data_IF_320154011881
#
_entry.id   IF_320154011881
#
_cell.length_a   1.000
_cell.length_b   1.000
_cell.length_c   1.000
_cell.angle_alpha   90.00
_cell.angle_beta   90.00
_cell.angle_gamma   90.00
#
_symmetry.space_group_name_H-M   'P 1'
#
loop_
_entity.id
_entity.type
_entity.pdbx_description
1 polymer ?
#
# COMPACT_ATOMS: atom_id res chain seq x y z
N UNK A 1 -6.36 -8.17 13.10
CA UNK A 1 -5.68 -7.47 11.97
C UNK A 1 -5.30 -7.57 10.78
N UNK A 2 -5.35 -7.04 10.30
CA UNK A 2 -5.64 -7.23 8.11
C UNK A 2 -3.95 -8.40 7.83
N UNK A 3 -2.64 -7.47 8.21
CA UNK A 3 -1.45 -7.97 8.21
C UNK A 3 -1.41 -9.41 9.23
N UNK A 4 -1.04 -10.84 8.47
CA UNK A 4 -0.83 -11.93 9.74
C UNK A 4 0.46 -12.36 9.45
N UNK A 5 0.43 -12.76 10.58
CA UNK A 5 1.97 -13.94 10.81
C UNK A 5 2.43 -14.25 9.75
N UNK A 6 3.90 -14.06 9.33
CA UNK A 6 4.01 -14.78 7.93
C UNK A 6 3.89 -14.06 6.90
N UNK A 7 3.33 -12.96 7.06
CA UNK A 7 3.06 -12.25 5.49
C UNK A 7 4.44 -11.95 5.04
N UNK A 8 4.22 -11.97 3.46
CA UNK A 8 5.42 -10.69 2.71
C UNK A 8 5.08 -9.81 2.71
N UNK A 9 5.94 -8.60 2.92
CA UNK A 9 5.57 -7.41 2.86
C UNK A 9 6.12 -6.47 1.57
N UNK A 10 5.17 -5.82 1.12
CA UNK A 10 5.61 -4.20 0.20
C UNK A 10 5.32 -3.51 1.05
N UNK A 11 5.68 -2.55 1.05
CA UNK A 11 5.67 -1.34 1.61
C UNK A 11 6.03 -0.50 0.88
N UNK A 12 5.20 0.75 0.58
CA UNK A 12 5.39 1.80 0.18
C UNK A 12 5.94 3.22 0.58
N UNK A 13 7.17 4.04 -0.04
CA UNK A 13 7.32 5.23 1.05
C UNK A 13 6.13 6.29 0.95
N UNK A 14 6.14 6.78 2.20
CA UNK A 14 5.42 7.64 2.71
C UNK A 14 4.53 7.57 4.09
N UNK A 15 4.42 8.67 4.61
CA UNK A 15 4.15 8.97 6.18
C UNK A 15 3.27 7.80 6.84
N UNK A 16 2.05 7.50 6.00
CA UNK A 16 1.15 6.58 6.60
C UNK A 16 1.31 5.13 6.06
N UNK A 17 2.62 4.73 5.43
CA UNK A 17 2.89 3.71 4.81
C UNK A 17 4.41 3.26 6.30
N UNK A 18 4.87 4.21 6.38
CA UNK A 18 5.98 4.32 7.66
C UNK A 18 5.26 3.84 9.18
N UNK A 19 4.12 4.53 9.44
CA UNK A 19 3.35 4.67 10.23
C UNK A 19 2.62 3.31 10.32
N UNK A 20 2.08 2.35 9.62
CA UNK A 20 1.82 1.27 10.01
C UNK A 20 2.43 0.15 10.12
N UNK A 21 3.84 0.27 9.62
CA UNK A 21 4.63 -0.72 10.24
C UNK A 21 5.35 -0.92 11.90
N UNK A 22 4.94 0.82 12.67
CA UNK A 22 5.19 0.72 14.17
C UNK A 22 3.69 0.18 14.71
N UNK A 23 2.81 -0.47 13.84
CA UNK A 23 1.92 -1.37 14.78
C UNK A 23 2.10 -3.29 14.27
N UNK A 24 2.97 -3.05 13.71
CA UNK A 24 3.23 -4.83 13.61
C UNK A 24 4.49 -4.95 14.51
N UNK A 25 4.51 -4.84 15.86
CA UNK A 25 5.02 -5.33 16.34
C UNK A 25 4.55 -6.03 17.77
N UNK A 26 3.54 -6.86 17.25
CA UNK A 26 3.11 -7.76 17.76
C UNK A 26 2.99 -9.18 16.97
N UNK A 27 3.48 -9.00 15.69
CA UNK A 27 3.70 -10.12 14.16
C UNK A 27 4.60 -10.80 14.43
N UNK A 28 4.54 -12.35 13.80
CA UNK A 28 5.85 -13.16 13.68
C UNK A 28 5.91 -13.57 12.32
N UNK A 29 7.64 -13.58 12.27
CA UNK A 29 7.57 -14.53 10.75
C UNK A 29 7.45 -13.49 9.37
N UNK A 30 7.71 -12.22 9.75
CA UNK A 30 7.17 -11.11 8.69
C UNK A 30 8.53 -11.47 7.92
N UNK A 31 8.49 -11.23 6.30
CA UNK A 31 9.40 -10.76 5.47
C UNK A 31 9.06 -9.65 4.56
N UNK A 32 9.85 -9.58 3.79
CA UNK A 32 10.13 -8.00 3.37
C UNK A 32 10.20 -9.02 1.45
N UNK A 33 9.69 -8.04 0.66
CA UNK A 33 9.91 -8.32 -1.00
C UNK A 33 9.06 -7.11 -1.11
N UNK A 34 10.21 -5.49 -1.62
CA UNK A 34 9.71 -4.72 -1.73
C UNK A 34 10.57 -4.20 -2.66
N UNK A 35 10.15 -2.83 -3.75
CA UNK A 35 11.06 -2.01 -4.19
C UNK A 35 11.74 -1.16 -3.93
N UNK A 36 11.53 -1.01 -2.35
CA UNK A 36 11.93 0.05 -1.92
C UNK A 36 12.39 -0.44 -0.44
N UNK A 37 13.53 -0.19 0.78
CA UNK A 37 13.00 -0.43 1.81
C UNK A 37 13.87 1.34 2.76
N UNK A 38 13.28 1.48 3.55
CA UNK A 38 13.61 3.00 4.80
C UNK A 38 13.47 2.32 6.09
N UNK A 39 13.93 3.26 6.44
CA UNK A 39 14.19 3.47 8.18
C UNK A 39 13.41 2.20 9.31
N UNK A 40 12.01 2.25 8.54
CA UNK A 40 11.01 2.18 9.05
C UNK A 40 10.62 0.70 9.45
N UNK A 41 11.67 0.01 8.53
CA UNK A 41 12.08 -1.49 8.99
C UNK A 41 12.63 -1.85 10.35
N UNK A 42 13.85 -1.19 10.57
CA UNK A 42 14.77 -1.30 11.48
C UNK A 42 14.38 -1.68 13.02
N UNK A 43 13.41 -0.94 13.31
CA UNK A 43 12.83 -1.62 14.37
C UNK A 43 11.89 -3.14 14.61
N UNK A 44 11.08 -3.38 13.44
CA UNK A 44 11.01 -4.54 13.02
C UNK A 44 12.34 -5.58 13.18
N UNK A 45 13.41 -5.42 12.58
CA UNK A 45 14.44 -6.38 12.93
C UNK A 45 15.11 -5.92 13.81
N UNK A 46 14.92 -5.17 14.42
CA UNK A 46 15.68 -5.44 15.95
C UNK A 46 14.81 -6.17 16.68
N UNK A 47 13.46 -6.25 16.53
CA UNK A 47 12.92 -6.85 17.58
C UNK A 47 12.53 -8.56 16.87
N UNK A 48 13.64 -8.96 16.06
CA UNK A 48 13.14 -9.96 15.48
C UNK A 48 12.13 -10.32 14.69
N UNK A 49 11.14 -9.44 14.52
CA UNK A 49 10.17 -9.43 13.62
C UNK A 49 10.11 -9.70 12.61
N UNK A 50 10.85 -9.86 11.35
CA UNK A 50 11.59 -9.58 10.25
C UNK A 50 12.22 -10.47 10.29
N UNK A 51 11.92 -11.98 10.05
CA UNK A 51 12.78 -12.81 10.10
C UNK A 51 13.01 -13.79 8.89
N UNK A 52 11.77 -13.35 7.45
CA UNK A 52 11.64 -13.99 5.91
C UNK A 52 11.65 -15.60 5.82
N UNK A 53 11.49 -16.03 7.28
CA UNK A 53 10.90 -17.53 7.13
C UNK A 53 10.34 -18.26 6.34
N UNK A 54 8.79 -17.34 6.31
CA UNK A 54 7.94 -18.08 5.79
C UNK A 54 7.66 -17.42 4.35
N UNK A 55 8.71 -16.58 3.62
CA UNK A 55 8.82 -16.58 2.71
C UNK A 55 8.72 -17.55 1.89
N UNK A 56 8.28 -17.86 0.47
CA UNK A 56 8.04 -18.93 -0.98
C UNK A 56 9.59 -18.82 -1.65
N UNK A 57 9.93 -17.85 -1.78
CA UNK A 57 11.40 -17.86 -2.31
C UNK A 57 12.27 -16.82 -1.81
N UNK A 58 13.24 -16.83 -1.91
CA UNK A 58 14.83 -15.75 -0.82
C UNK A 58 14.34 -15.90 0.58
N UNK A 59 14.10 -17.44 0.92
CA UNK A 59 13.64 -17.17 2.59
C UNK A 59 15.01 -16.51 3.00
N UNK A 60 14.39 -16.15 4.38
CA UNK A 60 15.62 -15.72 5.24
C UNK A 60 16.38 -14.18 4.87
N UNK A 61 15.49 -13.91 3.97
CA UNK A 61 16.35 -12.23 3.15
C UNK A 61 15.37 -11.43 2.35
N UNK A 62 15.55 -10.43 3.18
CA UNK A 62 15.27 -8.97 2.75
C UNK A 62 15.10 -8.86 1.54
N UNK A 63 14.54 -9.17 0.27
CA UNK A 63 14.48 -8.43 -1.09
C UNK A 63 14.10 -7.56 -1.56
N UNK A 64 14.72 -6.55 -2.06
CA UNK A 64 14.50 -5.27 -2.61
C UNK A 64 15.46 -4.58 -3.51
N UNK A 65 15.29 -3.66 -4.26
CA UNK A 65 16.09 -2.94 -5.53
C UNK A 65 17.16 -1.65 -5.01
N UNK A 66 16.43 -0.81 -3.92
CA UNK A 66 17.02 -0.01 -3.38
C UNK A 66 16.91 0.39 -1.99
N UNK A 67 17.38 1.17 -1.49
CA UNK A 67 17.02 1.62 -0.22
C UNK A 67 17.04 3.24 -0.03
N UNK A 68 16.01 4.05 0.91
CA UNK A 68 16.18 4.84 1.26
C UNK A 68 16.20 5.77 2.57
N UNK A 69 16.84 6.10 3.32
CA UNK A 69 17.13 6.55 4.59
C UNK A 69 18.07 6.95 5.36
N UNK A 70 18.50 6.69 6.30
CA UNK A 70 19.43 7.26 7.16
C UNK A 70 20.67 6.54 7.19
N UNK A 71 22.34 7.15 7.62
CA UNK A 71 23.47 6.57 7.71
C UNK A 71 22.81 5.12 8.33
N UNK A 72 22.32 4.79 9.42
CA UNK A 72 21.71 3.82 10.07
C UNK A 72 21.71 2.44 9.65
N UNK A 73 20.25 3.10 8.67
CA UNK A 73 20.30 2.03 7.21
C UNK A 73 21.39 1.39 6.79
N UNK A 74 22.50 2.48 6.22
CA UNK A 74 23.22 1.88 5.52
C UNK A 74 24.12 1.28 5.90
N UNK A 75 24.57 1.70 7.59
CA UNK A 75 25.32 0.56 7.94
C UNK A 75 25.12 -0.82 8.58
N UNK A 76 23.60 -0.81 8.80
CA UNK A 76 22.91 -2.35 8.83
C UNK A 76 23.03 -3.01 7.55
N UNK A 77 23.21 -2.26 6.47
CA UNK A 77 22.70 -2.93 4.86
C UNK A 77 23.62 -3.65 4.72
N UNK A 78 25.19 -2.58 4.93
CA UNK A 78 26.90 -3.07 4.59
C UNK A 78 27.26 -4.61 5.20
N UNK A 79 27.45 -5.57 3.91
CA UNK A 79 27.75 -6.70 4.32
C UNK A 79 26.88 -7.81 4.69
N UNK A 80 25.56 -7.41 4.90
CA UNK A 80 24.71 -8.19 5.97
C UNK A 80 24.21 -8.94 4.86
N UNK A 81 24.49 -10.44 4.78
CA UNK A 81 23.33 -11.29 3.90
C UNK A 81 21.94 -11.36 4.35
N UNK A 82 21.67 -11.06 5.46
CA UNK A 82 20.46 -10.98 5.21
C UNK A 82 19.51 -10.25 4.02
N UNK A 83 20.38 -9.13 3.63
CA UNK A 83 19.86 -7.85 2.53
C UNK A 83 19.57 -8.48 1.33
N UNK A 84 19.13 -8.53 0.02
CA UNK A 84 19.58 -9.18 -1.31
C UNK A 84 19.06 -7.96 -2.21
N UNK A 85 19.71 -7.10 -2.52
CA UNK A 85 19.39 -6.45 -3.80
C UNK A 85 19.53 -7.24 -5.10
N UNK A 86 17.91 -6.96 -5.55
CA UNK A 86 18.17 -7.50 -6.82
C UNK A 86 17.35 -6.33 -8.18
N UNK A 87 17.92 -6.82 -9.62
CA UNK A 87 17.16 -5.99 -10.22
C UNK A 87 15.49 -5.42 -9.94
N UNK A 88 14.90 -4.13 -10.84
CA UNK A 88 14.03 -3.88 -10.26
C UNK A 88 12.68 -4.45 -11.11
N UNK A 89 13.73 -5.02 -12.35
CA UNK A 89 12.37 -5.63 -13.02
C UNK A 89 12.01 -7.47 -12.50
N UNK A 90 13.13 -8.04 -11.80
CA UNK A 90 12.71 -8.88 -11.26
C UNK A 90 12.45 -8.86 -9.66
N UNK A 91 11.92 -7.60 -8.80
CA UNK A 91 11.48 -7.03 -7.97
C UNK A 91 10.19 -7.27 -7.70
N UNK A 92 9.94 -6.31 -8.95
CA UNK A 92 8.66 -5.82 -9.51
C UNK A 92 7.67 -6.50 -10.56
N UNK A 93 8.14 -8.07 -11.12
CA UNK A 93 7.39 -8.86 -11.54
C UNK A 93 6.42 -9.74 -10.89
N UNK A 94 5.06 -9.10 -11.67
CA UNK A 94 4.33 -9.48 -11.25
C UNK A 94 4.19 -10.99 -11.09
N UNK A 95 4.49 -12.19 -11.33
CA UNK A 95 4.54 -13.46 -11.09
C UNK A 95 5.25 -13.86 -9.94
N UNK A 96 7.04 -12.99 -9.59
CA UNK A 96 8.05 -13.13 -8.17
C UNK A 96 6.83 -12.58 -7.43
N UNK A 97 5.87 -11.62 -7.55
CA UNK A 97 5.16 -11.03 -6.35
C UNK A 97 3.88 -12.22 -6.20
N UNK A 98 3.36 -12.43 -6.89
CA UNK A 98 1.95 -13.49 -6.68
C UNK A 98 2.67 -14.54 -6.14
N UNK A 99 4.07 -15.02 -6.51
CA UNK A 99 4.34 -16.79 -5.63
C UNK A 99 4.65 -16.51 -4.19
N UNK A 100 5.04 -15.36 -3.79
CA UNK A 100 4.88 -14.72 -2.40
C UNK A 100 4.01 -15.29 -1.58
N UNK A 101 4.04 -16.18 -0.39
CA UNK A 101 3.01 -16.41 -0.06
C UNK A 101 2.34 -15.26 0.59
N UNK A 102 0.62 -15.34 0.98
CA UNK A 102 0.82 -13.97 2.18
C UNK A 102 1.21 -12.34 1.42
N UNK A 103 1.06 -12.34 0.33
CA UNK A 103 1.93 -10.91 -0.14
C UNK A 103 0.93 -10.11 0.53
N UNK A 104 1.75 -8.90 1.03
CA UNK A 104 0.86 -7.70 1.48
C UNK A 104 1.18 -6.31 0.95
N UNK A 105 0.91 -5.95 -0.55
CA UNK A 105 0.88 -4.83 -0.56
C UNK A 105 0.25 -3.21 -0.19
N UNK A 106 1.44 -2.54 0.71
CA UNK A 106 0.65 -1.44 0.81
C UNK A 106 1.03 0.05 0.67
N UNK A 107 0.03 0.34 -0.37
CA UNK A 107 0.18 1.66 -1.06
C UNK A 107 -0.13 3.35 -0.59
N UNK A 108 0.43 4.19 -0.39
CA UNK A 108 -0.62 5.19 -0.30
C UNK A 108 -0.65 6.22 -1.58
N UNK A 109 -1.91 6.80 -1.37
CA UNK A 109 -2.54 7.56 -2.43
C UNK A 109 -2.71 8.63 -1.51
N UNK A 110 -3.11 9.66 -2.87
CA UNK A 110 -3.60 10.98 -2.49
C UNK A 110 -4.93 11.06 -2.46
N UNK A 111 -5.49 10.26 -3.96
CA UNK A 111 -6.85 10.41 -3.95
C UNK A 111 -7.55 9.11 -4.73
N UNK A 112 -9.00 9.14 -4.02
CA UNK A 112 -9.64 8.12 -5.02
C UNK A 112 -10.70 8.16 -5.12
N UNK A 113 -11.37 7.98 -6.28
CA UNK A 113 -13.13 8.27 -6.65
C UNK A 113 -14.00 6.56 -5.89
N UNK A 114 -15.45 7.23 -6.27
CA UNK A 114 -16.14 6.29 -5.14
C UNK A 114 -16.22 4.82 -6.13
N UNK A 115 -16.28 5.11 -7.59
CA UNK A 115 -15.73 3.73 -7.95
C UNK A 115 -14.24 2.88 -7.86
N UNK A 116 -12.85 3.47 -6.90
CA UNK A 116 -12.21 2.87 -6.76
C UNK A 116 -10.69 3.17 -7.78
N UNK A 117 -11.17 3.86 -8.64
CA UNK A 117 -9.75 4.80 -9.08
C UNK A 117 -9.05 5.54 -7.81
N UNK A 118 -7.55 5.01 -8.03
CA UNK A 118 -6.71 5.99 -7.20
C UNK A 118 -5.55 6.73 -8.21
N UNK A 119 -5.58 7.94 -7.61
CA UNK A 119 -4.39 8.69 -7.63
C UNK A 119 -3.20 8.82 -6.97
N UNK A 120 -1.91 8.46 -7.39
CA UNK A 120 -1.20 8.01 -6.30
C UNK A 120 0.21 8.66 -6.68
N UNK A 121 0.39 9.47 -7.49
CA UNK A 121 1.85 10.18 -8.59
C UNK A 121 1.39 11.75 -8.47
N UNK A 122 -0.21 12.21 -8.31
CA UNK A 122 -0.62 13.77 -8.54
C UNK A 122 -1.35 14.92 -7.11
N UNK A 123 -0.75 15.51 -7.02
CA UNK A 123 -1.76 16.21 -5.70
C UNK A 123 -1.86 17.68 -6.17
N UNK A 124 -2.88 18.07 -6.42
CA UNK A 124 -3.17 19.89 -7.02
C UNK A 124 -2.82 19.95 -8.25
N UNK A 125 -3.07 19.64 -8.76
CA UNK A 125 -2.02 19.37 -10.50
C UNK A 125 -0.44 19.30 -10.22
N UNK A 126 -0.02 18.82 -9.56
CA UNK A 126 1.56 18.86 -9.28
C UNK A 126 1.90 17.34 -9.73
N UNK A 127 2.79 16.85 -10.12
CA UNK A 127 3.21 15.47 -9.91
C UNK A 127 4.45 15.26 -8.51
N UNK A 128 3.69 14.78 -7.84
CA UNK A 128 4.70 14.12 -6.82
C UNK A 128 5.39 12.81 -7.07
N UNK A 129 6.76 12.27 -7.34
CA UNK A 129 7.45 11.32 -7.39
C UNK A 129 7.34 10.97 -9.17
N UNK A 130 7.66 9.91 -8.87
CA UNK A 130 8.07 8.88 -10.56
C UNK A 130 6.57 8.17 -10.60
N UNK A 131 6.62 7.45 -11.85
CA UNK A 131 5.52 5.97 -12.09
C UNK A 131 6.25 5.13 -11.03
N UNK A 132 5.91 4.75 -10.24
CA UNK A 132 6.14 3.83 -9.47
C UNK A 132 5.91 2.36 -9.54
N UNK A 133 6.31 1.66 -8.85
CA UNK A 133 5.87 -0.29 -9.26
C UNK A 133 4.38 -0.25 -8.32
N UNK A 134 3.62 0.39 -7.99
CA UNK A 134 2.18 0.62 -7.94
C UNK A 134 1.15 -0.78 -7.90
N UNK A 135 0.99 -0.23 -9.11
CA UNK A 135 0.34 -1.49 -10.33
C UNK A 135 0.31 -2.73 -10.10
N UNK A 136 1.94 -3.02 -10.13
CA UNK A 136 2.74 -4.55 -10.33
C UNK A 136 2.79 -5.12 -8.81
N UNK A 137 3.02 -4.16 -7.74
CA UNK A 137 2.66 -4.73 -6.96
C UNK A 137 1.34 -5.42 -6.31
N UNK A 138 0.22 -4.01 -6.11
CA UNK A 138 -0.83 -4.66 -6.28
C UNK A 138 -1.79 -5.72 -6.82
N UNK A 139 -1.19 -5.79 -8.56
CA UNK A 139 -1.81 -6.61 -9.17
C UNK A 139 -1.09 -8.67 -8.53
N UNK A 140 0.18 -8.41 -8.26
CA UNK A 140 0.68 -9.55 -7.25
C UNK A 140 0.14 -9.81 -6.15
N UNK A 141 0.22 -8.89 -5.55
CA UNK A 141 -0.61 -9.19 -3.91
C UNK A 141 -1.71 -9.76 -4.51
N UNK A 142 -3.05 -9.23 -5.21
CA UNK A 142 -4.03 -9.82 -5.40
C UNK A 142 -4.38 -11.37 -5.63
N UNK A 143 -3.15 -11.30 -6.69
CA UNK A 143 -3.24 -12.78 -6.82
C UNK A 143 -2.41 -13.98 -6.14
N UNK A 144 -1.70 -13.39 -5.40
CA UNK A 144 -0.84 -13.93 -4.00
C UNK A 144 -1.81 -15.30 -3.60
N UNK A 145 -1.64 -16.71 -3.03
CA UNK A 145 -2.59 -17.20 -1.80
C UNK A 145 -2.59 -16.38 -0.38
N UNK A 146 -3.45 -15.66 0.06
CA UNK A 146 -3.63 -15.41 1.31
C UNK A 146 -2.93 -13.69 0.88
N UNK A 147 -3.06 -13.39 -0.13
CA UNK A 147 -2.64 -11.58 -0.53
C UNK A 147 -3.64 -10.62 -0.20
N UNK A 148 -2.92 -9.63 -0.15
CA UNK A 148 -3.67 -8.42 0.31
C UNK A 148 -3.46 -6.90 -0.35
N UNK A 149 -4.03 -6.49 -1.56
CA UNK A 149 -3.60 -5.62 -2.34
C UNK A 149 -3.89 -4.12 -1.57
N UNK A 150 -3.86 -3.36 -0.58
CA UNK A 150 -3.93 -2.32 -0.02
C UNK A 150 -3.60 -0.66 -0.23
N UNK A 151 -4.53 -0.21 -0.47
CA UNK A 151 -4.63 1.55 -0.52
C UNK A 151 -4.59 2.23 1.03
N UNK A 152 -3.67 2.91 1.03
CA UNK A 152 -3.79 3.88 2.01
C UNK A 152 -4.10 5.32 1.98
N UNK A 153 -4.69 5.92 2.43
CA UNK A 153 -4.72 7.56 2.67
C UNK A 153 -5.28 8.22 3.77
N UNK A 154 -5.21 9.36 4.28
CA UNK A 154 -6.16 10.12 4.67
C UNK A 154 -6.96 10.57 3.94
N UNK A 155 -8.05 10.11 5.14
CA UNK A 155 -9.54 10.80 4.43
C UNK A 155 -9.54 12.46 4.06
N UNK A 156 -8.42 13.11 4.60
CA UNK A 156 -9.04 14.61 4.08
C UNK A 156 -7.62 15.18 3.91
N UNK A 157 -7.35 16.35 2.92
CA UNK A 157 -6.29 17.05 3.14
C UNK A 157 -6.58 18.81 2.84
N UNK A 158 -5.52 19.37 3.24
CA UNK A 158 -5.91 20.92 3.16
C UNK A 158 -6.61 21.26 5.20
N UNK A 159 -5.71 20.49 5.83
CA UNK A 159 -6.14 20.92 7.08
C UNK A 159 -7.60 20.07 7.66
N UNK A 160 -7.96 19.23 6.77
CA UNK A 160 -9.35 18.59 7.15
C UNK A 160 -10.67 19.77 5.91
N UNK A 161 -9.97 20.42 4.93
CA UNK A 161 -10.32 21.24 4.47
C UNK A 161 -11.58 20.81 3.39
N UNK A 162 -10.65 19.46 2.62
CA UNK A 162 -11.19 18.49 1.37
C UNK A 162 -10.89 17.55 1.57
N UNK A 163 -12.20 16.54 0.80
CA UNK A 163 -12.21 14.94 1.02
C UNK A 163 -11.16 14.73 -0.18
N UNK A 164 -10.17 13.58 0.34
CA UNK A 164 -9.35 12.70 -0.66
C UNK A 164 -10.30 11.49 -1.24
N UNK A 165 -11.51 10.93 -0.82
CA UNK A 165 -12.08 10.26 -1.39
C UNK A 165 -13.51 11.42 -2.29
N UNK A 166 -13.36 10.76 -3.51
CA UNK A 166 -13.86 11.93 -4.01
C UNK A 166 -15.35 11.05 -4.93
N UNK A 167 -16.11 11.95 -5.85
CA UNK A 167 -17.36 11.55 -6.40
C UNK A 167 -16.30 10.57 -7.64
N UNK A 168 -15.49 11.48 -8.30
CA UNK A 168 -14.88 11.37 -8.93
C UNK A 168 -13.34 12.06 -9.18
N UNK A 169 -12.64 11.31 -9.76
CA UNK A 169 -10.92 11.86 -9.84
C UNK A 169 -11.45 13.27 -10.79
N UNK A 170 -10.60 14.40 -10.13
CA UNK A 170 -10.55 15.80 -10.43
C UNK A 170 -10.27 15.68 -12.43
N UNK A 171 -10.46 16.80 -12.62
CA UNK A 171 -9.99 17.18 -14.46
C UNK A 171 -8.65 16.84 -14.47
N UNK A 172 -7.68 16.26 -15.29
CA UNK A 172 -6.32 16.28 -15.11
C UNK A 172 -5.64 15.15 -14.18
N UNK A 173 -6.47 14.66 -12.77
CA UNK A 173 -5.84 13.21 -11.78
C UNK A 173 -5.49 12.17 -12.90
N UNK A 174 -4.65 11.83 -12.88
CA UNK A 174 -4.24 10.64 -13.70
C UNK A 174 -4.79 8.97 -12.64
N UNK A 175 -5.03 8.07 -13.41
CA UNK A 175 -5.47 6.88 -13.10
C UNK A 175 -4.30 6.40 -12.60
N UNK A 176 -3.63 6.14 -11.41
CA UNK A 176 -2.10 5.62 -10.88
C UNK A 176 -2.71 4.14 -11.16
N UNK A 177 -3.52 3.99 -10.37
CA UNK A 177 -4.11 2.49 -10.13
C UNK A 177 -6.06 2.02 -10.35
N UNK A 178 -5.67 1.09 -11.52
CA UNK A 178 -7.38 0.96 -12.01
C UNK A 178 -7.95 0.19 -10.91
N UNK A 179 -9.58 0.79 -10.96
CA UNK A 179 -10.24 0.03 -10.08
C UNK A 179 -10.38 -1.45 -9.74
N UNK A 180 -9.54 -1.77 -10.65
CA UNK A 180 -9.85 -3.66 -11.32
C UNK A 180 -8.67 -4.15 -10.00
N UNK A 181 -7.25 -3.79 -10.02
CA UNK A 181 -6.81 -3.60 -9.11
C UNK A 181 -6.74 -3.12 -7.71
N UNK A 182 -7.83 -2.84 -6.92
CA UNK A 182 -7.71 -2.28 -5.61
C UNK A 182 -9.02 -3.16 -5.31
N UNK A 183 -8.02 -3.64 -3.78
CA UNK A 183 -9.13 -4.54 -2.98
C UNK A 183 -9.70 -3.61 -1.96
N UNK A 184 -8.40 -3.49 -0.87
CA UNK A 184 -8.90 -2.85 0.32
C UNK A 184 -8.27 -1.70 0.41
N UNK A 185 -9.16 -0.45 0.46
CA UNK A 185 -9.12 1.16 0.95
C UNK A 185 -8.91 0.93 2.58
N UNK A 186 -7.83 2.27 2.96
CA UNK A 186 -7.90 1.63 4.24
C UNK A 186 -7.94 3.72 4.68
N UNK A 187 -8.45 3.84 5.56
CA UNK A 187 -8.02 5.35 6.37
C UNK A 187 -8.31 5.52 7.72
N UNK A 188 -8.37 6.95 8.43
CA UNK A 188 -8.82 6.55 9.85
C UNK A 188 -9.70 6.18 10.72
N UNK A 189 -10.72 6.09 9.08
CA UNK A 189 -12.39 5.79 9.51
C UNK A 189 -12.25 4.33 9.36
N UNK A 190 -11.48 3.66 9.10
CA UNK A 190 -11.82 2.25 8.80
C UNK A 190 -10.96 1.54 7.44
N UNK A 191 -11.83 0.31 7.54
CA UNK A 191 -11.35 -0.73 6.22
C UNK A 191 -12.47 -1.04 5.03
N UNK A 192 -12.40 0.09 3.82
CA UNK A 192 -13.45 -0.78 3.21
C UNK A 192 -12.78 -2.11 2.52
N UNK A 193 -13.56 -2.76 1.86
CA UNK A 193 -13.47 -3.91 0.63
C UNK A 193 -13.73 -3.78 -0.23
N UNK A 194 -13.64 -3.94 -1.44
CA UNK A 194 -13.87 -3.52 -3.06
C UNK A 194 -13.89 -4.65 -3.69
N UNK A 195 -13.23 -5.83 -3.59
CA UNK A 195 -13.12 -6.88 -4.50
C UNK A 195 -14.26 -7.59 -4.78
N UNK A 196 -14.64 -8.03 -5.94
CA UNK A 196 -16.29 -8.83 -5.85
C UNK A 196 -17.12 -7.99 -5.71
N UNK A 197 -17.17 -6.27 -5.47
CA UNK A 197 -18.36 -5.62 -5.56
C UNK A 197 -18.75 -4.95 -6.67
N UNK A 198 -20.12 -4.83 -6.52
CA UNK A 198 -20.78 -3.62 -7.63
C UNK A 198 -20.19 -2.31 -7.28
N UNK A 199 -19.89 -1.37 -8.91
CA UNK A 199 -19.91 0.03 -8.72
C UNK A 199 -20.76 0.89 -7.45
N UNK A 200 -21.66 0.33 -6.94
CA UNK A 200 -22.61 0.80 -5.69
C UNK A 200 -22.11 0.36 -4.52
N UNK A 201 -22.02 -0.75 -4.78
CA UNK A 201 -21.44 -1.06 -3.13
C UNK A 201 -20.21 -0.87 -2.87
N UNK A 202 -19.22 -0.74 -4.00
CA UNK A 202 -17.94 0.31 -3.65
C UNK A 202 -17.99 1.72 -3.27
N UNK A 203 -19.00 2.54 -3.60
CA UNK A 203 -19.06 3.51 -3.18
C UNK A 203 -19.91 3.81 -1.98
N UNK A 204 -20.70 2.84 -1.81
CA UNK A 204 -21.06 2.91 0.13
C UNK A 204 -19.67 2.86 1.01
N UNK A 205 -19.26 1.51 0.38
CA UNK A 205 -17.85 1.02 0.93
C UNK A 205 -16.70 2.20 1.37
N UNK A 206 -16.73 3.33 -0.09
CA UNK A 206 -15.35 4.04 0.76
C UNK A 206 -16.24 5.32 1.49
N UNK A 207 -17.51 5.38 1.16
CA UNK A 207 -18.20 6.65 1.78
C UNK A 207 -18.56 6.35 2.43
N UNK A 208 -18.50 4.94 3.56
CA UNK A 208 -18.31 4.58 4.66
C UNK A 208 -16.69 5.00 5.58
N UNK A 209 -15.60 4.53 4.65
CA UNK A 209 -14.16 4.73 5.53
C UNK A 209 -13.73 6.55 5.33
N UNK A 210 -15.03 7.66 4.45
CA UNK A 210 -14.49 8.91 4.27
C UNK A 210 -14.68 9.48 5.69
N UNK A 211 -13.73 11.19 5.45
CA UNK A 211 -14.62 11.77 6.92
C UNK A 211 -15.78 12.07 7.00
N UNK A 212 -16.07 11.51 8.24
CA UNK A 212 -17.73 11.69 8.31
C UNK A 212 -18.65 13.64 7.76
N UNK A 213 -17.32 14.42 7.95
CA UNK A 213 -18.13 16.09 7.53
C UNK A 213 -18.29 15.82 5.57
N UNK A 214 -18.04 14.71 5.23
CA UNK A 214 -18.24 14.83 3.89
C UNK A 214 -19.54 13.75 3.49
N UNK A 215 -19.57 12.54 4.02
CA UNK A 215 -20.20 11.59 3.66
C UNK A 215 -21.57 11.73 3.18
N UNK A 216 -22.79 12.68 3.81
CA UNK A 216 -23.62 13.28 3.36
C UNK A 216 -23.57 13.65 1.62
N UNK A 217 -22.97 14.33 1.60
CA UNK A 217 -22.68 15.13 0.30
C UNK A 217 -22.33 14.48 -0.66
N UNK A 218 -21.10 13.63 -0.33
CA UNK A 218 -20.89 12.26 -1.21
C UNK A 218 -21.74 11.45 -1.63
N UNK A 219 -22.77 10.90 -0.94
CA UNK A 219 -23.97 10.19 -0.52
C UNK A 219 -25.17 10.60 -1.95
N UNK A 220 -25.52 11.56 -1.46
CA UNK A 220 -26.30 12.87 -2.35
C UNK A 220 -25.54 12.68 -4.05
N UNK A 221 -24.39 13.34 -3.99
CA UNK A 221 -23.66 13.17 -5.01
C UNK A 221 -23.65 11.87 -5.69
N UNK A 222 -23.72 10.52 -5.47
CA UNK A 222 -23.48 9.26 -6.24
C UNK A 222 -24.93 8.49 -6.69
N UNK A 223 -25.88 9.63 -5.85
CA UNK A 223 -27.04 9.19 -6.07
C UNK A 223 -27.70 10.09 -7.50
N UNK A 224 -27.09 11.28 -7.87
CA UNK A 224 -27.37 11.61 -8.79
C UNK A 224 -26.52 11.80 -10.07
N UNK A 225 -25.83 10.63 -10.10
CA UNK A 225 -25.28 9.81 -11.65
C UNK A 225 -25.45 8.26 -11.45
#
# INVERSE_FOLDING_TARGET
GIIEDGSTLQIGMGRVTNAALKYLTDRKDLGIHSDVITDAIIPLLEKGILTGRRKTSQRDQIVTSFALGSRRLYDLIDRNPLFSFQPIDVVCHPATIAAQHRMVSVTQAFTIDLTGQVCADQLDGEFYGRIAAHGEFLRGASRSTGGKAIICLASTADGGASSRVKVALDAGESVTVARVDVHYVITEYGIAYLFGKSIRERAIALIDVAHPAFRAELFAQAQAK
#
